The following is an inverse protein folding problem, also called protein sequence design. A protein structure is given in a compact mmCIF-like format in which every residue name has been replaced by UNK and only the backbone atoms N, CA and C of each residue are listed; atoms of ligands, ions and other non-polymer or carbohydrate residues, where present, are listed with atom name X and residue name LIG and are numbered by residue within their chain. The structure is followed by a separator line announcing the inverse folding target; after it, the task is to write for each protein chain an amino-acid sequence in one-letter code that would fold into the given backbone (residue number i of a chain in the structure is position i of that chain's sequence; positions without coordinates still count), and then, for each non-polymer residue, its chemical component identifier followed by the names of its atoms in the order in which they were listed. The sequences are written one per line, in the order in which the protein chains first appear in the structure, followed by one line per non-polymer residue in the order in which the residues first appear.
data_IF_531480960145
#
_entry.id   IF_531480960145
#
_cell.length_a   1.000
_cell.length_b   1.000
_cell.length_c   1.000
_cell.angle_alpha   90.00
_cell.angle_beta   90.00
_cell.angle_gamma   90.00
#
_symmetry.space_group_name_H-M   'P 1'
#
loop_
_entity.id
_entity.type
_entity.pdbx_description
1 polymer ?
#
# COMPACT_ATOMS: atom_id res chain seq x y z
N UNK A 1 0.77 0.03 -11.74
CA UNK A 1 1.50 1.26 -11.01
C UNK A 1 3.34 0.97 -10.94
N UNK A 2 3.73 0.20 -9.92
CA UNK A 2 5.05 0.40 -9.81
C UNK A 2 5.85 0.21 -10.81
N UNK A 3 5.45 -1.09 -12.09
CA UNK A 3 6.47 -0.98 -12.60
C UNK A 3 6.68 -0.05 -14.02
N UNK A 4 5.80 0.52 -14.01
CA UNK A 4 5.53 2.14 -15.08
C UNK A 4 6.25 2.96 -14.19
N UNK A 5 6.07 3.45 -13.22
CA UNK A 5 6.85 4.58 -12.10
C UNK A 5 8.07 3.97 -12.43
N UNK A 6 8.92 3.53 -12.23
CA UNK A 6 10.17 2.66 -12.28
C UNK A 6 10.47 3.23 -13.80
N UNK A 7 9.87 2.79 -14.56
CA UNK A 7 10.87 2.90 -15.78
C UNK A 7 10.60 5.00 -16.60
N UNK A 8 9.30 5.39 -15.63
CA UNK A 8 9.38 6.61 -16.43
C UNK A 8 9.67 7.64 -15.15
N UNK A 9 9.82 7.48 -13.85
CA UNK A 9 10.41 8.72 -13.10
C UNK A 9 12.06 8.02 -12.82
N UNK A 10 12.66 8.71 -12.93
CA UNK A 10 13.90 9.03 -12.45
C UNK A 10 14.01 9.17 -11.43
N UNK A 11 13.79 10.14 -10.71
CA UNK A 11 13.45 10.06 -9.10
C UNK A 11 13.09 8.48 -8.24
N UNK A 12 12.56 8.37 -8.49
CA UNK A 12 11.95 6.87 -7.77
C UNK A 12 12.78 5.78 -8.31
N UNK A 13 13.25 5.67 -9.29
CA UNK A 13 14.55 5.05 -9.61
C UNK A 13 15.74 4.80 -9.05
N UNK A 14 16.08 6.52 -9.05
CA UNK A 14 17.29 6.76 -7.85
C UNK A 14 17.05 6.82 -6.46
N UNK A 15 16.02 6.60 -6.00
CA UNK A 15 15.22 6.21 -4.60
C UNK A 15 15.96 4.74 -4.13
N UNK A 16 15.10 4.10 -5.16
CA UNK A 16 14.99 2.86 -5.12
C UNK A 16 16.50 2.10 -4.90
N UNK A 17 17.28 2.41 -6.02
CA UNK A 17 18.39 1.93 -6.38
C UNK A 17 19.22 1.95 -5.08
N UNK A 18 19.03 3.99 -4.73
CA UNK A 18 20.02 3.59 -3.33
C UNK A 18 19.81 3.02 -2.44
N UNK A 19 18.19 3.01 -2.20
CA UNK A 19 17.82 2.19 -0.52
C UNK A 19 18.41 0.85 -1.08
N UNK A 20 17.95 0.20 -2.14
CA UNK A 20 18.58 -1.25 -2.46
C UNK A 20 20.46 -1.70 -2.12
N UNK A 21 20.90 -0.51 -2.42
CA UNK A 21 22.72 -0.27 -2.25
C UNK A 21 23.04 -0.20 -0.96
N UNK A 22 21.98 0.10 -0.16
CA UNK A 22 22.11 0.63 1.17
C UNK A 22 21.39 -0.68 2.07
N UNK A 23 20.08 -1.12 1.72
CA UNK A 23 19.54 -2.20 2.74
C UNK A 23 19.10 -3.05 1.45
N UNK A 24 19.73 -4.12 0.81
CA UNK A 24 19.53 -5.19 -0.45
C UNK A 24 17.76 -5.99 0.03
N UNK A 25 17.11 -5.63 -0.67
CA UNK A 25 16.25 -7.12 -0.36
C UNK A 25 16.55 -8.09 -1.00
N UNK A 26 16.45 -9.20 -0.13
CA UNK A 26 16.68 -10.47 -0.58
C UNK A 26 15.42 -11.46 0.18
N UNK A 27 15.61 -12.62 -0.44
CA UNK A 27 14.34 -14.26 0.36
C UNK A 27 14.58 -14.39 1.32
N UNK A 28 16.06 -14.34 2.27
CA UNK A 28 15.89 -14.24 3.23
C UNK A 28 15.46 -12.85 3.87
N UNK A 29 15.86 -12.20 3.69
CA UNK A 29 15.23 -10.70 4.09
C UNK A 29 14.91 -9.84 3.66
N UNK A 30 13.27 -10.22 3.53
CA UNK A 30 12.05 -9.43 2.30
C UNK A 30 12.42 -8.27 2.81
N UNK A 31 12.17 -7.11 2.04
CA UNK A 31 11.49 -5.60 2.61
C UNK A 31 10.13 -6.08 2.71
N UNK A 32 9.76 -4.64 3.99
CA UNK A 32 8.22 -4.78 4.11
C UNK A 32 7.18 -4.21 3.50
N UNK A 33 6.10 -4.46 2.79
CA UNK A 33 5.27 -3.89 2.23
C UNK A 33 4.64 -2.84 3.38
N UNK A 34 4.18 -2.12 3.04
CA UNK A 34 3.69 -1.23 4.40
C UNK A 34 2.25 -0.66 3.28
N UNK A 35 1.14 -1.34 3.85
CA UNK A 35 -0.28 -0.96 3.83
C UNK A 35 -0.89 0.07 4.62
N UNK A 36 -1.16 1.31 3.88
CA UNK A 36 -1.64 2.51 4.97
C UNK A 36 -3.07 2.87 4.21
N UNK A 37 -4.29 2.78 5.38
CA UNK A 37 -5.73 3.18 5.45
C UNK A 37 -6.28 4.37 5.41
N UNK A 38 -6.48 5.32 4.78
CA UNK A 38 -7.08 6.66 5.34
C UNK A 38 -8.43 7.08 4.51
N UNK A 39 -9.09 7.62 5.45
CA UNK A 39 -10.67 8.13 5.49
C UNK A 39 -10.55 9.82 4.77
N UNK A 40 -10.97 10.16 3.86
CA UNK A 40 -10.37 11.21 3.19
C UNK A 40 -12.53 11.90 2.94
N UNK A 41 -12.73 12.69 3.92
CA UNK A 41 -13.90 13.72 3.46
C UNK A 41 -13.51 15.18 2.73
N UNK A 42 -13.95 15.15 1.39
CA UNK A 42 -13.59 16.27 0.81
C UNK A 42 -14.73 17.35 0.83
N UNK A 43 -15.41 16.88 1.83
CA UNK A 43 -16.65 17.74 2.37
C UNK A 43 -16.07 19.01 3.69
N UNK A 44 -16.38 20.66 2.91
CA UNK A 44 -15.87 21.44 4.15
C UNK A 44 -16.72 20.84 5.54
N UNK A 45 -16.08 21.04 7.19
CA UNK A 45 -16.52 20.79 8.02
C UNK A 45 -17.85 20.79 8.57
N UNK A 46 -18.59 21.59 7.58
CA UNK A 46 -20.05 22.28 8.48
C UNK A 46 -20.97 21.31 7.61
N UNK A 47 -20.73 20.75 6.59
CA UNK A 47 -21.56 19.20 5.98
C UNK A 47 -21.57 18.41 6.97
N UNK A 48 -22.50 17.99 7.31
CA UNK A 48 -23.33 17.18 8.66
C UNK A 48 -23.73 15.56 7.66
N UNK A 49 -23.12 15.34 6.65
CA UNK A 49 -23.11 14.15 5.80
C UNK A 49 -22.06 13.74 5.40
N UNK A 50 -21.72 12.39 6.46
CA UNK A 50 -20.23 11.81 5.90
C UNK A 50 -20.49 11.16 4.35
N UNK A 51 -21.70 11.35 3.47
CA UNK A 51 -22.10 10.70 2.10
C UNK A 51 -20.99 11.16 1.13
N UNK A 52 -20.10 11.60 1.38
CA UNK A 52 -18.53 11.83 0.39
C UNK A 52 -17.74 10.97 1.15
N UNK A 53 -17.58 10.39 1.93
CA UNK A 53 -16.30 10.20 2.64
C UNK A 53 -15.72 8.81 2.11
N UNK A 54 -14.55 8.46 1.64
CA UNK A 54 -14.28 7.90 0.60
C UNK A 54 -13.07 6.97 1.79
N UNK A 55 -12.32 6.21 1.53
CA UNK A 55 -11.89 4.95 2.22
C UNK A 55 -10.64 5.09 1.11
N UNK A 56 -9.27 5.04 1.26
CA UNK A 56 -8.30 5.11 0.68
C UNK A 56 -7.42 4.25 1.17
N UNK A 57 -6.51 3.29 -0.07
CA UNK A 57 -5.99 2.49 0.70
C UNK A 57 -5.06 2.89 -0.30
N UNK A 58 -3.39 2.52 0.57
CA UNK A 58 -2.12 3.20 -0.35
C UNK A 58 -1.45 2.03 0.49
N UNK A 59 -0.34 1.85 -0.54
CA UNK A 59 0.61 1.12 -0.47
C UNK A 59 2.13 1.44 -0.71
N UNK A 60 3.47 1.15 0.10
CA UNK A 60 5.08 1.68 -0.20
C UNK A 60 5.71 0.50 0.16
N UNK A 61 6.79 0.65 0.23
CA UNK A 61 8.16 -0.34 0.73
C UNK A 61 8.20 0.94 2.12
N UNK A 62 8.20 0.13 3.19
CA UNK A 62 8.78 0.61 4.65
C UNK A 62 10.22 0.75 4.58
N UNK A 63 10.81 0.08 3.65
CA UNK A 63 12.38 0.01 3.83
C UNK A 63 12.85 1.25 2.76
N UNK A 64 12.37 2.07 2.36
CA UNK A 64 12.53 3.16 1.57
C UNK A 64 13.17 4.23 2.81
N UNK A 65 12.47 4.21 4.27
CA UNK A 65 12.84 5.02 5.56
C UNK A 65 12.30 6.14 5.55
N UNK A 66 12.29 6.92 6.82
CA UNK A 66 11.31 8.13 6.82
C UNK A 66 11.35 9.23 6.17
N UNK A 67 12.63 9.44 5.51
CA UNK A 67 13.02 10.48 4.53
C UNK A 67 11.95 10.50 3.51
N UNK A 68 12.18 9.09 2.46
CA UNK A 68 11.17 9.03 1.73
C UNK A 68 9.76 8.67 1.84
N UNK A 69 9.21 8.34 2.62
CA UNK A 69 7.88 7.94 3.26
C UNK A 69 7.06 8.72 3.65
N UNK A 70 7.88 10.39 4.07
CA UNK A 70 7.35 11.49 3.52
C UNK A 70 7.28 12.55 2.43
N UNK A 71 7.48 11.99 1.44
CA UNK A 71 7.03 12.55 0.23
C UNK A 71 5.23 11.42 -0.69
N UNK A 72 4.51 12.06 -1.11
CA UNK A 72 3.78 11.36 -1.86
C UNK A 72 4.26 10.29 -3.10
N UNK A 73 5.12 10.71 -3.77
CA UNK A 73 5.51 9.97 -4.91
C UNK A 73 6.13 8.65 -4.40
N UNK A 74 6.12 8.33 -3.08
CA UNK A 74 6.74 7.02 -2.95
C UNK A 74 5.49 5.91 -2.70
N UNK A 75 4.62 6.96 -3.07
CA UNK A 75 3.35 6.16 -2.32
C UNK A 75 2.29 5.61 -3.44
N UNK A 76 1.36 4.08 -3.57
CA UNK A 76 0.73 3.74 -4.70
C UNK A 76 -0.54 3.56 -3.90
N UNK A 77 -1.76 4.04 -4.59
CA UNK A 77 -3.18 3.61 -4.23
C UNK A 77 -2.87 2.75 -4.74
N UNK A 78 -3.68 1.82 -3.80
CA UNK A 78 -4.06 0.42 -3.92
C UNK A 78 -5.57 0.50 -4.99
N UNK A 79 -6.48 0.87 -3.72
CA UNK A 79 -8.07 1.13 -4.30
C UNK A 79 -8.59 2.53 -3.72
N UNK A 80 -9.78 2.94 -4.16
CA UNK A 80 -10.52 4.26 -3.59
C UNK A 80 -11.92 3.95 -3.61
N UNK A 81 -12.63 3.74 -2.66
CA UNK A 81 -14.08 2.77 -2.93
C UNK A 81 -14.38 4.70 -1.70
N UNK A 82 -15.88 4.92 -1.73
CA UNK A 82 -17.27 5.41 -1.85
C UNK A 82 -17.64 5.01 -0.01
N UNK A 83 -17.46 5.26 0.91
CA UNK A 83 -17.65 4.77 2.38
C UNK A 83 -18.96 4.25 2.45
N UNK A 84 -19.95 4.71 1.58
CA UNK A 84 -21.32 4.10 1.44
C UNK A 84 -21.36 2.27 1.03
N UNK A 85 -20.54 3.04 -0.13
CA UNK A 85 -20.75 1.72 -0.64
C UNK A 85 -19.53 0.68 -0.40
N UNK A 86 -18.79 1.05 0.99
CA UNK A 86 -18.48 -0.20 1.46
C UNK A 86 -19.42 -0.89 2.71
N UNK A 87 -19.66 0.22 2.79
CA UNK A 87 -21.06 -0.11 3.82
C UNK A 87 -22.11 -0.78 3.64
N UNK A 88 -22.31 -0.84 2.20
CA UNK A 88 -23.12 -1.83 1.52
C UNK A 88 -23.05 -3.27 1.40
N UNK A 89 -21.51 -3.67 1.33
CA UNK A 89 -20.82 -5.16 0.97
C UNK A 89 -21.01 -5.94 2.84
N UNK A 90 -21.23 -7.05 2.43
CA UNK A 90 -21.20 -7.98 3.55
C UNK A 90 -19.74 -8.10 3.90
N UNK A 91 -19.56 -7.95 6.08
CA UNK A 91 -18.43 -7.74 6.26
C UNK A 91 -17.53 -6.14 5.80
N UNK A 92 -18.34 -5.51 5.07
CA UNK A 92 -17.82 -3.94 5.15
C UNK A 92 -16.78 -3.90 5.06
N UNK A 93 -15.68 -3.35 5.80
CA UNK A 93 -14.39 -2.39 5.79
C UNK A 93 -13.27 -4.15 5.96
N UNK A 94 -13.90 -5.03 6.43
CA UNK A 94 -13.17 -6.02 6.82
C UNK A 94 -12.88 -6.85 5.30
N UNK A 95 -13.39 -6.93 4.54
CA UNK A 95 -13.65 -7.25 3.23
C UNK A 95 -13.15 -6.57 2.20
N UNK A 96 -13.49 -5.46 2.55
CA UNK A 96 -12.46 -4.67 1.82
C UNK A 96 -10.88 -4.59 2.20
N UNK A 97 -10.53 -4.96 3.35
CA UNK A 97 -9.13 -5.04 3.57
C UNK A 97 -8.49 -6.63 3.01
N UNK A 98 -9.65 -7.24 2.81
CA UNK A 98 -9.21 -8.58 2.30
C UNK A 98 -8.66 -8.85 1.14
N UNK A 99 -9.81 -7.94 0.67
CA UNK A 99 -9.83 -7.74 -1.14
C UNK A 99 -8.45 -7.20 -1.49
N UNK A 100 -8.26 -6.09 -0.44
CA UNK A 100 -6.87 -5.50 -0.75
C UNK A 100 -5.52 -6.32 -0.37
N UNK A 101 -5.72 -6.94 0.26
CA UNK A 101 -4.77 -8.02 0.91
C UNK A 101 -4.34 -9.36 0.26
N UNK A 102 -5.21 -9.44 -0.77
CA UNK A 102 -5.25 -10.50 -1.66
C UNK A 102 -4.93 -9.95 -3.04
N UNK A 103 -4.78 -8.84 -2.85
CA UNK A 103 -3.94 -8.05 -4.70
C UNK A 103 -1.95 -8.49 -4.00
N UNK A 104 -1.76 -8.75 -3.09
CA UNK A 104 -0.20 -8.85 -2.53
C UNK A 104 -0.33 -10.34 -1.96
N UNK A 105 -0.90 -10.77 -1.25
CA UNK A 105 -0.87 -12.33 -1.07
C UNK A 105 -1.18 -13.48 -2.09
N UNK A 106 -2.25 -13.40 -2.89
CA UNK A 106 -2.67 -14.09 -4.23
C UNK A 106 -3.55 -15.33 -3.34
N UNK A 107 -4.92 -15.69 -4.24
CA UNK A 107 -5.39 -16.65 -3.66
C UNK A 107 -4.77 -17.74 -3.98
N UNK A 108 -4.07 -18.26 -4.88
CA UNK A 108 -3.17 -19.11 -5.09
C UNK A 108 -1.70 -19.36 -3.86
N UNK A 109 -1.91 -18.70 -3.72
CA UNK A 109 -0.11 -18.18 -1.95
C UNK A 109 1.07 -17.97 -3.59
N UNK A 110 0.64 -17.61 -4.37
CA UNK A 110 1.95 -16.77 -5.43
C UNK A 110 2.05 -15.49 -4.46
N UNK A 111 2.84 -15.08 -3.98
CA UNK A 111 3.08 -13.68 -3.82
C UNK A 111 4.55 -13.42 -4.66
N UNK A 112 3.91 -12.63 -5.12
CA UNK A 112 4.73 -12.21 -6.13
C UNK A 112 5.76 -11.50 -6.10
N UNK A 113 5.91 -10.83 -5.02
CA UNK A 113 7.10 -10.50 -4.20
C UNK A 113 8.03 -11.14 -3.54
N UNK A 114 7.52 -12.25 -2.70
CA UNK A 114 8.04 -13.28 -2.17
C UNK A 114 8.69 -14.05 -3.04
N UNK A 115 8.67 -14.33 -3.82
CA UNK A 115 8.88 -15.00 -5.26
C UNK A 115 10.35 -14.20 -5.49
N UNK A 116 10.51 -12.59 -5.61
CA UNK A 116 11.09 -12.15 -6.23
C UNK A 116 10.64 -11.64 -7.50
N UNK A 117 10.39 -10.39 -7.62
CA UNK A 117 9.97 -9.35 -8.43
C UNK A 117 10.76 -8.70 -9.53
N UNK A 118 10.92 -8.66 -10.67
CA UNK A 118 12.11 -8.39 -11.50
C UNK A 118 11.83 -7.20 -12.00
N UNK A 119 12.07 -5.67 -11.71
CA UNK A 119 11.68 -4.35 -12.27
C UNK A 119 12.51 -3.93 -13.26
N UNK A 120 12.76 -3.41 -14.13
CA UNK A 120 13.28 -2.58 -14.97
C UNK A 120 13.32 -0.92 -14.68
N UNK A 121 13.95 -0.50 -14.26
CA UNK A 121 14.28 1.14 -13.56
C UNK A 121 14.67 2.02 -15.22
N UNK A 122 14.43 3.18 -14.78
CA UNK A 122 14.70 4.16 -15.99
C UNK A 122 15.49 4.30 -16.42
N UNK A 123 16.69 3.95 -16.17
CA UNK A 123 17.67 4.24 -16.98
C UNK A 123 18.58 2.40 -17.92
N UNK A 124 17.33 1.84 -17.46
CA UNK A 124 16.84 0.15 -18.34
C UNK A 124 17.75 -0.51 -17.74
N UNK A 125 18.17 -0.57 -16.68
CA UNK A 125 18.95 -1.53 -16.01
C UNK A 125 17.66 -2.39 -15.01
N UNK A 126 17.85 -3.22 -14.71
CA UNK A 126 17.06 -4.46 -13.56
C UNK A 126 17.59 -4.56 -12.46
N UNK A 127 16.10 -4.19 -11.70
CA UNK A 127 16.67 -4.91 -10.21
C UNK A 127 15.55 -5.84 -9.81
N UNK A 128 15.99 -6.84 -8.78
CA UNK A 128 15.28 -7.78 -8.27
C UNK A 128 14.59 -7.69 -6.26
N UNK A 129 13.25 -7.43 -5.91
CA UNK A 129 12.75 -7.03 -4.82
C UNK A 129 12.22 -8.46 -4.63
N UNK A 130 12.67 -8.50 -3.30
CA UNK A 130 11.28 -9.44 -2.43
C UNK A 130 11.15 -8.63 -1.53
N UNK A 131 9.63 -8.97 -1.07
CA UNK A 131 9.09 -8.08 -0.18
C UNK A 131 7.88 -8.92 0.21
N UNK A 132 7.03 -8.37 1.67
CA UNK A 132 6.11 -9.15 1.77
C UNK A 132 5.20 -8.25 3.16
N UNK A 133 3.70 -8.23 2.70
CA UNK A 133 3.06 -7.47 3.60
C UNK A 133 3.43 -8.14 5.42
N UNK A 134 3.81 -6.59 5.94
CA UNK A 134 4.45 -6.93 7.27
C UNK A 134 4.17 -5.87 8.27
N UNK A 135 3.27 -4.64 7.88
CA UNK A 135 2.55 -3.35 7.91
C UNK A 135 1.49 -3.48 7.73
N UNK A 136 0.62 -2.48 8.53
CA UNK A 136 -0.90 -2.02 8.51
C UNK A 136 -1.10 -0.76 9.19
N UNK A 137 -1.14 0.37 8.36
CA UNK A 137 -1.18 1.89 9.25
C UNK A 137 -2.30 2.24 8.72
N UNK A 138 -3.01 2.31 9.89
CA UNK A 138 -4.45 3.67 9.92
C UNK A 138 -4.39 4.09 11.59
N UNK A 139 -5.61 4.98 11.30
CA UNK A 139 -5.73 5.47 12.61
C UNK A 139 -6.64 4.55 13.84
N UNK A 140 -6.89 4.79 14.75
CA UNK A 140 -7.57 3.74 15.46
C UNK A 140 -8.85 3.08 15.12
N UNK A 141 -9.46 4.03 14.57
CA UNK A 141 -11.14 3.93 14.08
C UNK A 141 -11.36 3.22 13.27
N UNK A 142 -9.96 3.10 12.07
CA UNK A 142 -10.26 2.77 10.62
C UNK A 142 -9.36 1.37 11.55
N UNK A 143 -8.35 0.89 11.76
CA UNK A 143 -8.09 -0.09 12.46
C UNK A 143 -8.89 -1.26 13.03
N UNK A 144 -10.03 -0.66 13.87
CA UNK A 144 -10.90 -1.83 14.61
C UNK A 144 -11.84 -1.94 13.23
N UNK A 145 -11.85 -1.03 12.15
CA UNK A 145 -13.25 -1.15 11.14
C UNK A 145 -12.29 -2.96 10.56
N UNK A 146 -11.40 -2.06 10.16
CA UNK A 146 -11.33 -3.20 9.08
C UNK A 146 -10.16 -4.77 9.30
N UNK A 147 -10.18 -4.58 10.64
CA UNK A 147 -9.75 -6.04 11.73
C UNK A 147 -11.47 -6.22 11.93
N UNK A 148 -12.55 -5.84 11.97
CA UNK A 148 -13.32 -6.52 12.60
C UNK A 148 -13.36 -6.68 14.18
N UNK A 149 -12.55 -6.56 14.52
CA UNK A 149 -12.75 -6.68 16.23
C UNK A 149 -13.63 -5.60 16.95
N UNK A 150 -14.64 -6.10 17.61
CA UNK A 150 -15.84 -5.87 18.20
C UNK A 150 -14.78 -5.65 19.35
N UNK A 151 -13.85 -4.46 19.63
CA UNK A 151 -13.61 -4.73 21.78
C UNK A 151 -14.30 -4.54 22.51
N UNK A 152 -14.96 -5.44 23.44
CA UNK A 152 -16.58 -5.47 24.02
C UNK A 152 -15.88 -5.02 24.79
#
# INVERSE_FOLDING_TARGET
MLYQTLRTSENYSSILRHRLSTNPSTAAEPWTILIYQDGVDPSDGLAKQHSRKTVVFYWSFLDLGPAALAHEQVWFTVTVARYNVVMEVPGEHATLTSMVLDQFVGDDGTNYFADGASFQLFDGSSVLIYARVNAILADEPALKEMIACNIV
#
